data_IF_893043612853
#
_entry.id   IF_893043612853
#
_cell.length_a   1.000
_cell.length_b   1.000
_cell.length_c   1.000
_cell.angle_alpha   90.00
_cell.angle_beta   90.00
_cell.angle_gamma   90.00
#
_symmetry.space_group_name_H-M   'P 1'
#
loop_
_entity.id
_entity.type
_entity.pdbx_description
1 polymer ?
#
# COMPACT_ATOMS: atom_id res chain seq x y z
N UNK A 1 -9.10 -140.95 -1.16
CA UNK A 1 -9.07 -139.85 -1.20
C UNK A 1 -9.10 -138.91 0.48
N UNK A 2 -10.03 -139.87 1.22
CA UNK A 2 -9.77 -139.10 2.92
C UNK A 2 -8.36 -138.64 3.45
N UNK A 3 -7.57 -139.61 3.25
CA UNK A 3 -5.89 -140.28 4.28
C UNK A 3 -4.92 -138.66 3.57
N UNK A 4 -5.03 -138.52 2.49
CA UNK A 4 -4.34 -137.82 1.55
C UNK A 4 -4.62 -136.25 1.82
N UNK A 5 -5.77 -135.81 2.04
CA UNK A 5 -6.77 -134.55 2.23
C UNK A 5 -5.94 -134.29 3.78
N UNK A 6 -5.82 -135.31 4.81
CA UNK A 6 -5.49 -134.86 6.24
C UNK A 6 -4.20 -134.43 6.45
N UNK A 7 -3.40 -135.40 5.07
CA UNK A 7 -2.00 -134.94 5.50
C UNK A 7 -1.85 -133.55 4.96
N UNK A 8 -2.40 -133.18 4.00
CA UNK A 8 -2.11 -132.20 3.40
C UNK A 8 -2.60 -130.88 4.45
N UNK A 9 -4.08 -130.86 4.84
CA UNK A 9 -4.09 -130.43 5.66
C UNK A 9 -3.37 -130.04 6.83
N UNK A 10 -2.43 -130.92 7.62
CA UNK A 10 -1.79 -130.76 8.29
C UNK A 10 -0.22 -130.06 8.28
N UNK A 11 -0.15 -130.22 6.91
CA UNK A 11 0.70 -129.55 6.66
C UNK A 11 0.98 -128.28 6.02
N UNK A 12 -0.14 -127.64 5.58
CA UNK A 12 -0.73 -126.57 5.41
C UNK A 12 -1.02 -125.92 6.83
N UNK A 13 -1.71 -126.58 7.44
CA UNK A 13 -1.33 -125.69 9.24
C UNK A 13 -0.07 -125.90 9.64
N UNK A 14 0.93 -126.41 9.92
CA UNK A 14 1.96 -126.44 9.96
C UNK A 14 3.04 -125.18 9.58
N UNK A 15 2.28 -125.22 8.23
CA UNK A 15 2.85 -123.93 7.46
C UNK A 15 2.63 -122.70 7.52
N UNK A 16 1.36 -122.66 7.91
CA UNK A 16 0.69 -121.67 8.40
C UNK A 16 1.08 -121.19 9.92
N UNK A 17 0.97 -122.00 10.88
CA UNK A 17 1.50 -121.96 12.06
C UNK A 17 3.26 -121.15 12.32
N UNK A 18 4.11 -121.93 11.15
CA UNK A 18 5.53 -121.30 11.08
C UNK A 18 5.58 -119.57 10.35
N UNK A 19 4.89 -119.80 9.35
CA UNK A 19 4.49 -118.69 8.99
C UNK A 19 3.77 -117.50 10.20
N UNK A 20 2.64 -117.73 10.86
CA UNK A 20 2.79 -116.95 11.72
C UNK A 20 3.42 -116.99 12.81
N UNK A 21 4.40 -117.60 13.40
CA UNK A 21 5.09 -117.46 14.15
C UNK A 21 6.37 -116.46 13.79
N UNK A 22 6.99 -116.83 12.70
CA UNK A 22 7.68 -115.80 12.00
C UNK A 22 7.10 -114.35 12.05
N UNK A 23 6.14 -113.92 11.50
CA UNK A 23 5.55 -113.03 11.11
C UNK A 23 5.15 -111.88 12.31
N UNK A 24 5.34 -113.16 13.79
CA UNK A 24 4.92 -112.35 14.97
C UNK A 24 6.53 -112.13 15.77
N UNK A 25 7.67 -112.53 15.07
CA UNK A 25 9.12 -112.54 15.66
C UNK A 25 9.67 -111.35 14.71
N UNK A 26 8.95 -111.19 13.51
CA UNK A 26 9.74 -109.87 12.80
C UNK A 26 8.30 -108.75 13.04
N UNK A 27 7.18 -109.05 13.63
CA UNK A 27 6.69 -107.93 14.40
C UNK A 27 7.69 -107.17 15.93
N UNK A 28 7.68 -108.02 16.51
CA UNK A 28 8.68 -107.83 17.85
C UNK A 28 9.82 -107.50 17.62
N UNK A 29 10.74 -107.48 16.37
CA UNK A 29 11.52 -107.29 16.71
C UNK A 29 11.79 -105.81 15.72
N UNK A 30 10.65 -105.52 14.72
CA UNK A 30 10.23 -104.03 14.40
C UNK A 30 9.76 -103.25 15.70
N UNK A 31 9.08 -103.61 16.53
CA UNK A 31 8.87 -102.78 17.94
C UNK A 31 9.39 -102.43 18.49
N UNK A 32 10.98 -103.78 18.51
CA UNK A 32 12.06 -103.29 19.54
C UNK A 32 12.67 -102.24 19.27
N UNK A 33 13.11 -102.02 17.32
CA UNK A 33 13.97 -101.55 16.96
C UNK A 33 13.00 -100.05 17.10
N UNK A 34 11.92 -99.84 16.79
CA UNK A 34 11.06 -98.56 17.24
C UNK A 34 11.51 -97.83 18.53
N UNK A 35 11.17 -98.93 19.36
CA UNK A 35 11.55 -98.12 20.60
C UNK A 35 12.85 -98.06 21.15
N UNK A 36 13.87 -98.60 20.76
CA UNK A 36 15.59 -98.19 20.61
C UNK A 36 15.75 -96.68 19.89
N UNK A 37 15.01 -96.44 18.71
CA UNK A 37 15.72 -95.24 18.24
C UNK A 37 14.55 -94.44 18.82
N UNK A 38 13.05 -94.39 19.81
CA UNK A 38 12.36 -93.26 20.51
C UNK A 38 13.19 -93.24 21.69
N UNK A 39 14.10 -93.98 22.22
CA UNK A 39 14.98 -93.97 23.49
C UNK A 39 16.46 -92.96 22.71
N UNK A 40 17.27 -93.63 21.80
CA UNK A 40 18.07 -92.90 21.49
C UNK A 40 18.00 -91.21 20.89
N UNK A 41 16.70 -91.10 20.32
CA UNK A 41 16.21 -90.03 19.79
C UNK A 41 15.37 -88.98 20.63
N UNK A 42 14.95 -89.27 22.06
CA UNK A 42 14.45 -88.79 23.10
C UNK A 42 13.26 -87.99 23.01
N UNK A 43 12.53 -88.37 21.89
CA UNK A 43 11.13 -88.35 21.30
C UNK A 43 10.48 -89.28 20.50
N UNK A 44 9.26 -89.57 20.88
CA UNK A 44 8.49 -90.48 20.11
C UNK A 44 7.90 -90.04 19.19
N UNK A 45 7.36 -90.84 17.41
CA UNK A 45 7.46 -90.77 16.58
C UNK A 45 5.86 -89.86 16.41
N UNK A 46 5.04 -90.22 17.31
CA UNK A 46 3.71 -89.49 17.45
C UNK A 46 3.79 -87.94 18.22
N UNK A 47 4.97 -87.51 19.13
CA UNK A 47 5.67 -86.16 19.72
C UNK A 47 6.23 -85.60 18.49
N UNK A 48 6.75 -86.13 17.70
CA UNK A 48 7.51 -85.60 16.15
C UNK A 48 6.65 -85.47 15.18
N UNK A 49 5.34 -85.71 15.21
CA UNK A 49 3.99 -85.76 14.42
C UNK A 49 3.36 -84.55 14.40
N UNK A 50 2.84 -84.21 16.15
CA UNK A 50 2.36 -83.01 16.64
C UNK A 50 3.05 -82.16 17.11
N UNK A 51 4.60 -82.08 16.93
CA UNK A 51 5.38 -80.67 16.84
C UNK A 51 5.42 -80.53 15.41
N UNK A 52 5.43 -81.37 14.39
CA UNK A 52 5.48 -80.84 12.73
C UNK A 52 4.02 -80.94 12.25
N UNK A 53 3.32 -80.85 13.00
CA UNK A 53 1.66 -80.36 13.10
C UNK A 53 1.63 -78.61 13.68
N UNK A 54 1.99 -78.93 14.58
CA UNK A 54 1.98 -77.56 15.56
C UNK A 54 2.69 -76.09 14.58
N UNK A 55 3.82 -76.79 13.91
CA UNK A 55 4.70 -75.62 13.31
C UNK A 55 4.07 -75.62 11.90
N UNK A 56 3.30 -76.18 11.25
CA UNK A 56 2.19 -76.28 10.13
C UNK A 56 1.67 -75.14 10.41
N UNK A 57 0.66 -75.51 11.42
CA UNK A 57 -0.36 -74.28 11.79
C UNK A 57 0.55 -73.53 12.44
N UNK A 58 1.34 -72.91 12.91
CA UNK A 58 2.15 -71.48 13.09
C UNK A 58 2.65 -70.96 11.95
N UNK A 59 3.40 -71.54 10.92
CA UNK A 59 3.84 -71.24 9.97
C UNK A 59 2.67 -70.38 8.82
N UNK A 60 1.56 -71.03 8.94
CA UNK A 60 0.27 -70.60 8.17
C UNK A 60 -0.38 -69.67 8.46
N UNK A 61 -0.49 -69.57 9.91
CA UNK A 61 -0.77 -68.37 11.28
C UNK A 61 0.09 -66.94 10.82
N UNK A 62 1.58 -67.43 11.08
CA UNK A 62 2.14 -66.24 10.25
C UNK A 62 2.37 -65.65 9.20
N UNK A 63 1.97 -66.47 8.46
CA UNK A 63 1.86 -66.25 7.30
C UNK A 63 0.66 -65.59 6.66
N UNK A 64 -0.53 -65.38 7.06
CA UNK A 64 -1.86 -65.15 7.07
C UNK A 64 -1.72 -63.74 7.78
N UNK A 65 -1.29 -63.40 8.66
CA UNK A 65 -0.24 -62.12 9.47
C UNK A 65 0.33 -61.35 8.82
N UNK A 66 1.54 -62.04 8.39
CA UNK A 66 2.10 -61.36 7.14
C UNK A 66 1.34 -60.74 5.90
N UNK A 67 0.71 -61.87 5.26
CA UNK A 67 -0.40 -61.31 4.04
C UNK A 67 -0.91 -60.04 4.20
N UNK A 68 -1.76 -60.24 5.37
CA UNK A 68 -2.66 -59.49 6.21
C UNK A 68 -1.48 -57.73 6.18
N UNK A 69 -0.51 -57.71 6.91
CA UNK A 69 0.27 -56.63 7.30
C UNK A 69 0.51 -56.04 5.69
N UNK A 70 0.55 -56.62 4.87
CA UNK A 70 1.15 -56.55 3.32
C UNK A 70 -0.13 -55.87 2.67
N UNK A 71 -1.19 -55.96 2.36
CA UNK A 71 -2.05 -55.83 2.16
C UNK A 71 -2.97 -54.39 2.89
N UNK A 72 -2.91 -54.29 4.11
CA UNK A 72 -2.68 -53.42 4.70
C UNK A 72 -1.87 -51.80 4.53
N UNK A 73 -0.74 -52.28 4.40
CA UNK A 73 0.62 -50.96 3.40
C UNK A 73 0.40 -51.02 2.26
N UNK A 74 -0.02 -51.82 1.43
CA UNK A 74 -0.66 -51.68 0.30
C UNK A 74 -1.89 -50.34 0.05
N UNK A 75 -2.94 -50.65 0.69
CA UNK A 75 -4.11 -50.12 0.81
C UNK A 75 -4.02 -48.67 1.22
N UNK A 76 -3.08 -48.87 2.16
CA UNK A 76 -2.83 -47.05 2.68
C UNK A 76 -1.77 -46.60 1.79
N UNK A 77 -0.95 -47.16 1.37
CA UNK A 77 0.25 -46.75 0.03
C UNK A 77 -0.68 -45.84 -0.81
N UNK A 78 -1.58 -47.03 -1.30
CA UNK A 78 -2.25 -46.39 -2.31
C UNK A 78 -3.55 -45.18 -2.02
N UNK A 79 -3.90 -45.29 -0.78
CA UNK A 79 -4.69 -43.65 -0.05
C UNK A 79 -3.93 -42.47 -0.10
N UNK A 80 -2.76 -43.02 0.14
CA UNK A 80 -1.80 -41.56 0.41
C UNK A 80 -1.39 -41.16 -1.21
N UNK A 81 -1.45 -42.02 -2.40
CA UNK A 81 -1.10 -41.89 -3.76
C UNK A 81 -2.50 -41.11 -4.05
N UNK A 82 -3.34 -41.43 -4.20
CA UNK A 82 -4.75 -40.72 -4.44
C UNK A 82 -4.31 -39.34 -3.70
N UNK A 83 -4.36 -39.54 -2.39
CA UNK A 83 -4.34 -38.23 -1.40
C UNK A 83 -3.39 -36.86 -2.39
N UNK A 84 -2.16 -37.23 -2.52
CA UNK A 84 -1.16 -36.50 -3.18
C UNK A 84 -1.71 -36.09 -4.25
N UNK A 85 -1.91 -36.99 -4.96
CA UNK A 85 -2.71 -36.31 -6.79
C UNK A 85 -3.75 -35.19 -6.23
N UNK A 86 -4.63 -35.73 -5.48
CA UNK A 86 -5.40 -34.50 -5.13
C UNK A 86 -4.75 -32.99 -4.97
N UNK A 87 -3.75 -32.95 -3.89
CA UNK A 87 -3.35 -31.87 -3.49
C UNK A 87 -2.44 -31.50 -4.31
N UNK A 88 -1.52 -32.11 -5.28
CA UNK A 88 -1.23 -31.50 -6.39
C UNK A 88 -1.77 -30.68 -7.69
N UNK A 89 -3.04 -31.60 -7.67
CA UNK A 89 -3.85 -31.03 -8.60
C UNK A 89 -4.54 -29.07 -8.40
N UNK A 90 -4.74 -29.63 -6.58
CA UNK A 90 -5.69 -28.56 -6.05
C UNK A 90 -4.09 -27.27 -6.43
N UNK A 91 -3.09 -27.56 -5.94
CA UNK A 91 -1.83 -26.71 -5.95
C UNK A 91 -1.65 -25.99 -6.90
N UNK A 92 -1.56 -26.54 -8.51
CA UNK A 92 -1.54 -26.57 -9.29
C UNK A 92 -2.73 -25.33 -9.91
N UNK A 93 -4.08 -25.61 -9.72
CA UNK A 93 -5.23 -24.41 -9.71
C UNK A 93 -4.88 -23.49 -8.92
N UNK A 94 -4.52 -23.49 -7.75
CA UNK A 94 -4.06 -22.58 -7.48
C UNK A 94 -3.18 -21.15 -7.84
N UNK A 95 -1.57 -22.13 -8.66
CA UNK A 95 -0.85 -21.52 -8.89
C UNK A 95 -1.37 -20.66 -10.51
N UNK A 96 -2.30 -21.59 -10.93
CA UNK A 96 -3.04 -20.51 -12.56
C UNK A 96 -3.67 -19.96 -11.88
N UNK A 97 -4.79 -19.86 -10.93
CA UNK A 97 -5.74 -18.96 -9.90
C UNK A 97 -4.78 -17.51 -9.76
N UNK A 98 -3.54 -17.70 -9.47
CA UNK A 98 -2.77 -16.29 -8.85
C UNK A 98 -2.13 -15.81 -10.40
N UNK A 99 -2.22 -16.48 -11.01
CA UNK A 99 -1.33 -15.70 -12.75
C UNK A 99 -2.36 -14.18 -13.00
N UNK A 100 -3.54 -14.50 -12.95
CA UNK A 100 -4.51 -13.09 -12.86
C UNK A 100 -4.27 -11.94 -12.35
N UNK A 101 -4.38 -12.28 -10.52
CA UNK A 101 -3.45 -10.88 -9.70
C UNK A 101 -1.87 -10.70 -9.88
N UNK A 102 -1.44 -11.78 -9.97
CA UNK A 102 -0.10 -11.08 -10.14
C UNK A 102 0.36 -10.55 -11.82
N UNK A 103 -0.72 -10.23 -12.47
CA UNK A 103 -0.07 -9.46 -13.90
C UNK A 103 -1.36 -8.30 -13.63
N UNK A 104 -2.43 -8.33 -12.94
CA UNK A 104 -2.89 -6.74 -12.41
C UNK A 104 -2.44 -6.24 -11.80
N UNK A 105 -1.75 -6.91 -10.93
CA UNK A 105 -1.05 -6.12 -9.73
C UNK A 105 -0.08 -5.08 -10.52
N UNK A 106 0.96 -6.12 -11.52
CA UNK A 106 2.02 -5.51 -12.09
C UNK A 106 1.51 -4.12 -13.09
N UNK A 107 -0.01 -4.41 -13.51
CA UNK A 107 -0.49 -3.36 -14.31
C UNK A 107 -0.77 -2.52 -13.85
N UNK A 108 -1.20 -2.67 -12.27
CA UNK A 108 -1.57 -1.24 -11.82
C UNK A 108 -0.14 -0.45 -11.20
N UNK A 109 0.89 -1.18 -10.55
CA UNK A 109 2.12 -0.62 -10.29
C UNK A 109 2.55 0.21 -11.46
N UNK A 110 2.81 -0.40 -12.73
CA UNK A 110 3.24 0.38 -13.36
C UNK A 110 2.23 1.65 -13.58
N UNK A 111 1.18 1.40 -13.76
CA UNK A 111 0.22 2.45 -14.24
C UNK A 111 0.10 3.97 -12.68
N UNK A 112 0.80 3.21 -11.49
CA UNK A 112 0.99 4.37 -10.50
C UNK A 112 2.68 4.81 -10.78
N UNK A 113 3.37 4.35 -11.38
CA UNK A 113 4.22 4.79 -11.01
C UNK A 113 4.42 5.62 -12.89
N UNK A 114 3.49 5.57 -13.42
CA UNK A 114 2.96 6.61 -14.53
C UNK A 114 2.56 7.98 -13.74
N UNK A 115 1.70 7.55 -13.58
CA UNK A 115 0.80 8.74 -12.22
C UNK A 115 1.46 9.67 -11.57
N UNK A 116 2.49 9.42 -10.64
CA UNK A 116 3.45 9.54 -10.18
C UNK A 116 4.88 10.45 -10.82
N UNK A 117 5.23 9.99 -12.04
CA UNK A 117 5.72 10.87 -13.30
C UNK A 117 5.14 12.51 -13.55
N UNK A 118 3.64 11.75 -13.83
CA UNK A 118 2.43 12.60 -14.00
C UNK A 118 2.50 13.70 -12.85
N UNK A 119 2.30 13.60 -11.50
CA UNK A 119 2.28 14.56 -10.96
C UNK A 119 3.61 15.36 -9.97
N UNK A 120 4.74 14.44 -10.53
CA UNK A 120 5.88 15.71 -10.34
C UNK A 120 5.55 16.36 -10.92
N UNK A 121 5.76 15.92 -13.05
CA UNK A 121 5.70 17.35 -13.67
C UNK A 121 4.93 18.02 -13.30
N UNK A 122 4.08 18.08 -13.19
CA UNK A 122 2.45 19.18 -12.71
C UNK A 122 2.99 20.02 -11.63
N UNK A 123 3.53 19.00 -10.64
CA UNK A 123 4.35 19.85 -9.27
C UNK A 123 5.43 20.84 -9.61
N UNK A 124 6.38 20.62 -10.58
CA UNK A 124 7.68 21.23 -10.92
C UNK A 124 7.20 22.65 -11.97
N UNK A 125 5.66 22.32 -12.38
CA UNK A 125 5.26 22.97 -13.37
C UNK A 125 4.95 24.54 -12.43
N UNK A 126 3.82 24.01 -11.26
CA UNK A 126 3.32 24.39 -10.36
C UNK A 126 4.38 25.48 -9.90
N UNK A 127 5.72 25.06 -9.13
CA UNK A 127 6.96 25.55 -8.74
C UNK A 127 7.50 26.83 -9.38
N UNK A 128 7.59 26.18 -11.28
CA UNK A 128 7.52 27.43 -11.99
C UNK A 128 7.48 28.43 -11.73
N UNK A 129 5.85 28.16 -12.03
CA UNK A 129 4.94 29.00 -12.25
C UNK A 129 4.88 30.29 -11.17
N UNK A 130 4.66 29.65 -9.92
CA UNK A 130 4.56 30.68 -8.92
C UNK A 130 5.96 31.56 -8.54
N UNK A 131 7.52 30.90 -8.95
CA UNK A 131 8.60 31.57 -9.23
C UNK A 131 8.36 32.46 -10.20
N UNK A 132 7.89 32.36 -11.02
CA UNK A 132 7.69 33.49 -12.54
C UNK A 132 6.48 34.36 -12.21
N UNK A 133 5.70 34.45 -11.55
CA UNK A 133 4.51 35.15 -10.74
C UNK A 133 5.78 35.64 -9.59
N UNK A 134 6.42 35.48 -8.99
CA UNK A 134 7.10 36.18 -7.56
C UNK A 134 7.87 37.04 -8.34
N UNK A 135 8.56 37.01 -9.50
CA UNK A 135 9.96 37.69 -10.33
C UNK A 135 8.89 38.77 -11.00
N UNK A 136 8.11 38.37 -11.91
CA UNK A 136 7.55 39.74 -11.80
C UNK A 136 6.87 40.50 -11.01
N UNK A 137 6.34 39.86 -9.91
CA UNK A 137 5.77 41.15 -9.33
C UNK A 137 7.06 41.88 -8.44
N UNK A 138 7.77 41.76 -7.87
CA UNK A 138 9.45 42.43 -7.72
C UNK A 138 9.46 43.15 -8.91
N UNK A 139 9.66 42.80 -10.25
CA UNK A 139 10.00 43.84 -11.42
C UNK A 139 8.84 45.15 -11.41
N UNK A 140 7.58 44.54 -11.28
CA UNK A 140 6.56 45.83 -10.92
C UNK A 140 6.81 46.79 -10.18
N UNK A 141 7.03 46.14 -9.41
CA UNK A 141 7.15 46.77 -7.60
C UNK A 141 8.61 47.70 -7.74
N UNK A 142 10.06 47.42 -8.50
CA UNK A 142 10.88 47.84 -8.62
C UNK A 142 10.39 48.80 -9.67
N UNK A 143 9.51 49.08 -10.47
CA UNK A 143 8.61 50.09 -11.80
C UNK A 143 8.11 51.28 -11.08
N UNK A 144 7.12 50.28 -10.15
CA UNK A 144 6.63 51.20 -9.51
C UNK A 144 7.37 51.95 -8.46
N UNK A 145 8.33 51.96 -7.30
CA UNK A 145 9.34 52.78 -7.00
C UNK A 145 9.71 53.73 -8.02
N UNK A 146 10.14 53.47 -8.92
CA UNK A 146 10.78 54.71 -9.53
C UNK A 146 10.12 55.20 -10.54
N UNK A 147 8.86 55.20 -10.82
CA UNK A 147 7.91 56.35 -11.38
C UNK A 147 7.44 57.20 -9.88
N UNK A 148 7.46 56.71 -8.88
CA UNK A 148 6.79 56.92 -7.78
C UNK A 148 8.44 58.01 -7.33
N UNK A 149 9.38 58.05 -7.13
CA UNK A 149 10.44 58.72 -6.93
C UNK A 149 10.81 59.63 -7.68
N UNK A 150 10.76 59.42 -9.55
CA UNK A 150 10.51 60.73 -10.50
C UNK A 150 9.30 61.45 -10.37
N UNK A 151 8.41 61.00 -10.07
CA UNK A 151 7.15 61.71 -9.77
C UNK A 151 7.33 62.89 -8.31
N UNK A 152 7.74 62.06 -6.78
CA UNK A 152 8.49 62.90 -6.28
C UNK A 152 9.49 63.84 -6.27
N UNK A 153 10.46 63.75 -7.32
CA UNK A 153 11.38 64.47 -7.64
C UNK A 153 10.88 65.79 -8.81
N UNK A 154 9.69 65.56 -9.44
CA UNK A 154 9.32 66.46 -10.02
C UNK A 154 7.96 67.40 -9.17
N UNK A 155 7.76 66.95 -8.74
CA UNK A 155 7.10 67.70 -7.34
C UNK A 155 7.61 68.72 -6.85
N UNK A 156 8.78 68.22 -6.24
CA UNK A 156 9.85 68.82 -5.41
C UNK A 156 10.54 70.23 -6.25
N UNK A 157 10.74 70.02 -7.61
CA UNK A 157 10.83 70.94 -8.50
C UNK A 157 9.95 72.19 -8.71
N UNK A 158 8.63 71.70 -9.06
CA UNK A 158 7.82 72.40 -8.73
C UNK A 158 6.96 73.30 -7.81
N UNK A 159 7.03 72.35 -6.46
CA UNK A 159 6.91 73.31 -5.42
C UNK A 159 8.65 74.11 -5.37
N UNK A 160 9.59 74.14 -5.48
CA UNK A 160 10.81 75.03 -5.53
C UNK A 160 10.20 76.13 -6.51
N UNK A 161 9.76 75.99 -7.71
CA UNK A 161 9.52 77.20 -8.43
C UNK A 161 8.11 77.86 -7.91
N UNK A 162 7.42 77.46 -7.68
CA UNK A 162 6.54 77.73 -6.89
C UNK A 162 6.41 78.91 -5.66
N UNK A 163 7.83 78.72 -4.60
CA UNK A 163 8.34 78.75 -3.78
C UNK A 163 9.23 80.21 -4.08
N UNK A 164 9.40 80.40 -5.13
CA UNK A 164 10.56 81.30 -6.20
C UNK A 164 9.80 82.29 -6.22
N UNK A 165 8.78 82.22 -6.94
CA UNK A 165 7.75 82.87 -7.14
C UNK A 165 7.14 83.40 -6.88
N UNK A 166 6.49 82.76 -5.80
CA UNK A 166 6.09 83.82 -4.41
C UNK A 166 6.68 84.61 -3.22
N UNK A 167 8.19 84.21 -3.58
CA UNK A 167 9.35 85.09 -3.02
C UNK A 167 9.71 86.52 -3.31
N UNK A 168 9.22 86.40 -4.81
CA UNK A 168 9.59 87.50 -5.90
C UNK A 168 8.21 88.43 -5.63
N UNK A 169 7.06 87.87 -5.73
CA UNK A 169 5.89 88.48 -5.82
C UNK A 169 5.97 89.94 -4.60
N UNK A 170 6.07 89.47 -3.41
CA UNK A 170 6.76 91.15 -2.51
C UNK A 170 7.63 91.74 -3.09
N UNK A 171 8.77 91.37 -3.58
CA UNK A 171 9.44 92.33 -3.85
C UNK A 171 8.84 93.37 -5.32
N UNK A 172 7.79 92.49 -6.06
CA UNK A 172 7.25 93.21 -6.93
C UNK A 172 6.28 94.40 -6.81
N UNK A 173 5.63 94.13 -5.56
CA UNK A 173 4.42 94.90 -4.88
C UNK A 173 4.97 96.09 -4.07
N UNK A 174 6.32 95.89 -3.39
CA UNK A 174 6.83 96.84 -2.63
C UNK A 174 7.36 98.08 -2.78
N UNK A 175 8.07 97.93 -4.31
CA UNK A 175 7.90 99.09 -5.07
C UNK A 175 6.91 100.43 -5.34
N UNK A 176 5.57 99.52 -5.53
CA UNK A 176 4.62 100.27 -5.83
C UNK A 176 4.24 100.88 -5.10
N UNK A 177 4.56 100.42 -3.18
CA UNK A 177 4.09 100.85 -1.94
C UNK A 177 5.03 102.31 -1.91
N UNK A 178 6.34 101.72 -2.27
CA UNK A 178 7.44 103.06 -1.95
C UNK A 178 7.30 103.86 -2.87
N UNK A 179 6.74 103.99 -4.12
CA UNK A 179 6.25 105.01 -4.96
C UNK A 179 5.39 105.84 -4.48
N UNK A 180 4.34 105.25 -4.00
CA UNK A 180 3.35 106.04 -3.06
C UNK A 180 3.69 106.90 -2.03
N UNK A 181 5.16 106.27 -0.75
CA UNK A 181 5.72 107.15 -0.07
C UNK A 181 6.20 108.26 -0.68
N UNK A 182 7.03 108.07 -1.63
CA UNK A 182 7.79 109.04 -2.50
C UNK A 182 6.75 110.24 -2.92
N UNK A 183 5.67 110.17 -3.29
CA UNK A 183 4.54 110.63 -3.72
C UNK A 183 3.59 111.55 -2.97
N UNK A 184 3.48 111.25 -1.66
CA UNK A 184 2.64 111.74 -0.31
C UNK A 184 1.60 111.16 -0.69
N UNK A 185 1.16 110.14 -1.08
CA UNK A 185 -0.18 109.18 -1.56
C UNK A 185 -0.39 108.48 -0.35
N UNK A 186 -1.40 108.46 0.49
CA UNK A 186 -1.75 107.91 1.40
C UNK A 186 -2.17 106.03 0.54
N UNK A 187 -2.56 104.87 1.38
CA UNK A 187 -2.44 104.07 0.67
C UNK A 187 -4.24 103.74 0.83
N UNK A 188 -4.49 103.60 0.09
CA UNK A 188 -6.45 103.60 0.19
C UNK A 188 -6.86 102.03 0.81
N UNK A 189 -7.61 101.92 1.90
CA UNK A 189 -8.00 100.39 2.53
C UNK A 189 -8.04 100.08 1.58
N UNK A 190 -8.49 100.23 0.46
CA UNK A 190 -8.50 98.58 -0.47
C UNK A 190 -7.34 98.24 -0.90
N UNK A 191 -6.37 98.78 -0.73
CA UNK A 191 -5.05 98.44 -1.72
C UNK A 191 -4.07 97.44 -0.54
N UNK A 192 -4.72 98.21 0.71
CA UNK A 192 -3.71 97.60 2.04
C UNK A 192 -4.41 96.51 2.62
N UNK A 193 -5.85 96.28 2.30
CA UNK A 193 -6.12 94.69 2.32
C UNK A 193 -6.61 93.99 1.42
N UNK A 194 -5.71 94.48 -0.12
CA UNK A 194 -4.96 93.54 -1.19
C UNK A 194 -4.22 93.16 -1.12
N UNK A 195 -3.10 93.80 -0.35
CA UNK A 195 -1.87 93.30 0.05
C UNK A 195 -1.37 92.03 1.48
N UNK A 196 -2.32 92.70 2.32
CA UNK A 196 -2.59 91.78 3.42
C UNK A 196 -3.36 90.35 2.75
N UNK A 197 -4.53 90.31 1.95
CA UNK A 197 -4.79 88.88 1.56
C UNK A 197 -4.12 88.42 0.62
N UNK A 198 -3.00 88.97 -0.42
CA UNK A 198 -2.15 88.16 -1.09
C UNK A 198 -1.46 87.58 0.04
N UNK A 199 -0.87 88.54 0.89
CA UNK A 199 0.08 87.61 1.97
C UNK A 199 -0.57 86.84 2.56
N UNK A 200 -2.02 86.53 2.92
CA UNK A 200 -2.09 85.60 3.63
C UNK A 200 -2.33 84.23 2.19
N UNK A 201 -2.61 84.09 0.99
CA UNK A 201 -2.84 83.44 0.00
C UNK A 201 -1.78 82.77 0.09
N UNK A 202 -0.11 83.60 -0.27
CA UNK A 202 0.47 83.14 -0.43
C UNK A 202 1.45 82.43 0.92
N UNK A 203 1.02 82.63 1.83
CA UNK A 203 0.85 81.42 3.15
C UNK A 203 0.26 80.46 3.21
N UNK A 204 -0.97 80.80 3.14
CA UNK A 204 -1.78 79.36 2.65
C UNK A 204 -1.41 78.15 1.44
N UNK A 205 -0.87 78.69 0.46
CA UNK A 205 -0.06 77.79 -0.36
C UNK A 205 0.79 77.34 0.02
N UNK A 206 1.99 78.18 0.36
CA UNK A 206 3.45 77.47 1.11
C UNK A 206 2.76 76.25 2.16
N UNK A 207 2.14 76.37 3.21
CA UNK A 207 1.47 75.79 4.17
C UNK A 207 1.04 73.96 3.06
N UNK A 208 0.66 74.16 1.67
CA UNK A 208 -0.08 73.01 1.39
C UNK A 208 0.77 72.36 0.54
N UNK A 209 1.86 73.28 0.09
CA UNK A 209 3.26 72.77 -1.01
C UNK A 209 3.70 71.29 -0.58
N UNK A 210 4.48 70.92 0.99
CA UNK A 210 4.55 69.99 1.56
C UNK A 210 4.03 68.76 1.32
N UNK A 211 2.76 68.83 1.60
CA UNK A 211 1.04 67.85 1.48
C UNK A 211 1.23 67.34 0.21
N UNK A 212 1.68 67.81 -0.66
CA UNK A 212 1.62 67.60 -2.53
C UNK A 212 2.83 66.12 -2.65
N UNK A 213 4.05 66.30 -2.10
CA UNK A 213 4.98 65.65 -1.74
C UNK A 213 4.70 64.01 -1.59
N UNK A 214 4.11 63.87 -0.46
CA UNK A 214 3.36 62.93 -0.06
C UNK A 214 1.89 62.44 -0.91
N UNK A 215 1.66 63.06 -1.41
CA UNK A 215 -0.11 62.35 -2.50
C UNK A 215 0.37 61.43 -3.09
N UNK A 216 -0.14 59.99 -3.24
CA UNK A 216 -0.06 58.91 -4.20
C UNK A 216 -1.07 59.35 -5.16
N UNK A 217 -0.33 59.34 -6.56
CA UNK A 217 -1.28 59.18 -7.29
C UNK A 217 -2.22 58.25 -8.22
N UNK A 218 -2.23 57.06 -7.21
CA UNK A 218 -3.35 56.05 -7.15
C UNK A 218 -3.91 56.10 -6.14
N UNK A 219 -5.16 56.35 -5.93
CA UNK A 219 -6.21 55.88 -4.76
C UNK A 219 -5.98 54.86 -4.50
N UNK A 220 -5.33 54.08 -4.23
CA UNK A 220 -5.80 52.60 -3.55
C UNK A 220 -6.44 53.02 -2.01
N UNK A 221 -7.53 52.98 -2.27
CA UNK A 221 -8.70 52.78 -0.86
C UNK A 221 -8.16 51.36 -0.32
N UNK A 222 -7.00 51.35 0.46
CA UNK A 222 -6.67 50.30 1.70
C UNK A 222 -7.73 49.35 2.21
N UNK A 223 -9.12 49.92 2.67
CA UNK A 223 -9.96 49.53 3.34
C UNK A 223 -10.88 48.65 1.76
N UNK A 224 -11.24 49.24 0.89
CA UNK A 224 -12.04 48.41 -0.21
C UNK A 224 -10.68 47.34 -0.79
N UNK A 225 -9.53 47.24 -1.00
CA UNK A 225 -8.35 46.38 -1.67
C UNK A 225 -8.71 45.47 -0.12
N UNK A 226 -8.50 45.64 1.09
CA UNK A 226 -8.61 44.29 2.18
C UNK A 226 -9.66 43.85 2.28
N UNK A 227 -11.20 44.61 1.86
CA UNK A 227 -12.45 43.91 1.91
C UNK A 227 -12.27 42.80 0.66
N UNK A 228 -11.62 43.05 -0.89
CA UNK A 228 -11.79 42.20 -1.84
C UNK A 228 -10.76 40.99 -1.55
N UNK A 229 -9.95 41.62 -0.67
CA UNK A 229 -9.22 40.11 -0.34
C UNK A 229 -9.74 39.39 0.52
N UNK A 230 -10.32 39.88 1.46
CA UNK A 230 -10.98 39.31 2.21
C UNK A 230 -12.07 38.15 1.90
N UNK A 231 -12.67 38.71 0.90
CA UNK A 231 -13.46 37.83 0.78
C UNK A 231 -13.11 36.92 -0.51
N UNK A 232 -12.19 37.00 -1.09
CA UNK A 232 -11.61 35.55 -2.26
C UNK A 232 -11.37 34.97 -0.95
N UNK A 233 -10.54 35.37 0.01
CA UNK A 233 -10.17 34.21 1.07
C UNK A 233 -11.07 33.28 1.66
N UNK A 234 -12.71 34.25 1.96
CA UNK A 234 -13.87 33.57 2.24
C UNK A 234 -14.06 32.39 1.47
N UNK A 235 -14.30 32.76 -0.03
CA UNK A 235 -14.92 31.71 -0.97
C UNK A 235 -13.46 30.82 -0.97
N UNK A 236 -12.73 31.22 -1.20
CA UNK A 236 -11.58 29.92 -1.11
C UNK A 236 -11.77 29.02 -0.12
N UNK A 237 -12.13 29.53 1.23
CA UNK A 237 -12.12 28.72 2.13
C UNK A 237 -13.03 27.93 1.90
N UNK A 238 -14.89 28.14 2.00
CA UNK A 238 -16.30 27.42 1.72
C UNK A 238 -15.52 26.65 0.22
N UNK A 239 -14.90 26.82 -0.72
CA UNK A 239 -14.66 26.03 -2.03
C UNK A 239 -13.84 25.01 -1.19
N UNK A 240 -12.69 24.91 -0.48
CA UNK A 240 -11.81 23.87 0.36
C UNK A 240 -12.74 23.03 0.87
N UNK A 241 -13.60 23.95 2.16
CA UNK A 241 -14.35 23.03 2.51
C UNK A 241 -15.38 22.14 1.57
N UNK A 242 -16.19 22.19 0.66
CA UNK A 242 -16.87 21.50 -0.29
C UNK A 242 -16.50 20.91 -0.59
N UNK A 243 -15.16 20.69 -1.21
CA UNK A 243 -14.52 19.54 -1.59
C UNK A 243 -13.90 18.31 -0.90
N UNK A 244 -13.12 19.25 0.46
CA UNK A 244 -13.30 17.93 0.99
C UNK A 244 -14.53 17.03 1.88
N UNK A 245 -15.44 17.99 1.69
CA UNK A 245 -16.76 16.95 2.05
C UNK A 245 -16.94 16.30 1.13
N UNK A 246 -17.16 16.86 -0.29
CA UNK A 246 -17.66 15.44 -1.58
C UNK A 246 -16.75 14.73 -1.45
N UNK A 247 -14.92 14.82 -0.97
CA UNK A 247 -13.79 13.93 -0.78
C UNK A 247 -14.35 12.63 -0.31
N UNK A 248 -14.83 13.14 1.23
CA UNK A 248 -15.17 12.28 2.30
C UNK A 248 -16.89 11.47 1.73
N UNK A 249 -17.85 12.06 1.29
CA UNK A 249 -18.94 11.40 0.76
C UNK A 249 -18.61 10.23 -0.31
N UNK A 250 -17.27 10.58 -1.24
CA UNK A 250 -16.86 9.38 -2.50
C UNK A 250 -16.31 8.33 -1.42
N UNK A 251 -15.55 8.67 -0.56
CA UNK A 251 -14.75 7.64 0.26
C UNK A 251 -15.48 7.02 0.89
N UNK A 252 -16.81 7.13 1.23
CA UNK A 252 -17.77 6.77 2.45
C UNK A 252 -18.49 5.48 1.46
N UNK A 253 -19.12 6.18 -0.10
CA UNK A 253 -19.24 5.44 -0.76
C UNK A 253 -18.65 4.05 -1.16
N UNK A 254 -17.48 4.24 -1.54
CA UNK A 254 -16.76 3.43 -1.95
C UNK A 254 -16.52 2.67 -0.58
N UNK A 255 -16.23 2.95 0.37
CA UNK A 255 -16.49 1.66 1.74
C UNK A 255 -17.69 1.15 1.87
N UNK A 256 -18.98 1.46 1.59
CA UNK A 256 -20.26 1.05 1.59
C UNK A 256 -20.08 -0.07 -0.08
N UNK A 257 -19.81 0.41 -1.16
CA UNK A 257 -19.75 -0.74 -2.22
C UNK A 257 -18.55 -1.75 -1.86
N UNK A 258 -17.47 -1.39 -1.04
CA UNK A 258 -16.61 -2.44 -0.57
C UNK A 258 -16.88 -3.69 0.11
N UNK A 259 -17.49 -2.73 1.60
CA UNK A 259 -18.62 -3.88 2.05
C UNK A 259 -19.70 -4.99 1.46
N UNK A 260 -20.22 -4.19 0.91
CA UNK A 260 -20.98 -4.76 -0.34
C UNK A 260 -20.86 -6.12 -0.76
N UNK A 261 -19.61 -5.73 -1.70
CA UNK A 261 -18.78 -6.71 -1.92
C UNK A 261 -18.48 -7.96 -0.74
N UNK A 262 -17.90 -7.74 0.09
CA UNK A 262 -17.37 -8.63 1.07
C UNK A 262 -18.81 -9.60 1.68
N UNK A 263 -19.41 -9.01 1.33
CA UNK A 263 -20.60 -10.04 1.76
C UNK A 263 -21.25 -10.63 0.46
N UNK A 264 -20.82 -10.63 -0.37
CA UNK A 264 -20.98 -11.83 -2.37
C UNK A 264 -19.76 -12.90 -1.91
#
# INVERSE_FOLDING_TARGET
MKRINAIQSNREEARKWQLSVFCERAKHEVEKMIKELEQRGGATLDELEGTLEAKKRESIALQADREGRIWEYEHTVEKIRTRKQTEESASERLRQAMQQPEQELSLRQSAIETKEQQLEMVQLGGARGREAIMRERHSIEAVRRTVREERCRQRRQWIHQVKEMNAKFPEQVRPLAEERKKKYEQATAREDAAETALAADIKMIEEYLPRLISLEDIPVNPEETDIIRRQFDEVFTQEEQTYLASAEEEQARKERLGRGLEVY
#
